data_IF_774752972243
#
_entry.id   IF_774752972243
#
_cell.length_a   1.000
_cell.length_b   1.000
_cell.length_c   1.000
_cell.angle_alpha   90.00
_cell.angle_beta   90.00
_cell.angle_gamma   90.00
#
_symmetry.space_group_name_H-M   'P 1'
#
loop_
_entity.id
_entity.type
_entity.pdbx_description
1 polymer ?
#
# COMPACT_ATOMS: atom_id res chain seq x y z
N UNK A 1 7.28 -26.53 3.80
CA UNK A 1 7.73 -25.51 4.26
C UNK A 1 6.34 -24.20 4.35
N UNK A 2 5.94 -25.05 5.31
CA UNK A 2 4.42 -24.10 5.34
C UNK A 2 4.23 -23.55 6.76
N UNK A 3 5.04 -23.71 7.61
CA UNK A 3 4.82 -23.31 9.26
C UNK A 3 5.18 -22.08 9.25
N UNK A 4 4.15 -21.42 10.07
CA UNK A 4 3.91 -20.15 10.59
C UNK A 4 5.66 -19.68 10.77
N UNK A 5 6.14 -20.33 11.78
CA UNK A 5 7.40 -19.76 12.04
C UNK A 5 8.32 -19.54 11.04
N UNK A 6 8.59 -20.57 9.84
CA UNK A 6 9.55 -20.51 8.69
C UNK A 6 8.99 -19.21 7.80
N UNK A 7 8.06 -19.02 7.70
CA UNK A 7 7.32 -17.83 6.74
C UNK A 7 8.17 -16.42 7.77
N UNK A 8 7.91 -16.53 8.16
CA UNK A 8 8.06 -15.29 9.60
C UNK A 8 9.27 -14.90 9.72
N UNK A 9 9.97 -16.07 9.22
CA UNK A 9 11.48 -15.63 9.61
C UNK A 9 12.09 -15.78 8.49
N UNK A 10 11.53 -16.12 7.52
CA UNK A 10 12.01 -15.73 6.12
C UNK A 10 11.68 -14.25 5.58
N UNK A 11 10.40 -13.95 5.70
CA UNK A 11 10.42 -12.20 5.63
C UNK A 11 11.44 -11.39 6.21
N UNK A 12 11.53 -11.42 7.69
CA UNK A 12 12.36 -11.06 8.80
C UNK A 12 13.45 -10.84 7.92
N UNK A 13 14.43 -12.00 7.58
CA UNK A 13 15.56 -12.26 6.90
C UNK A 13 16.05 -11.29 5.63
N UNK A 14 14.80 -11.57 4.82
CA UNK A 14 14.90 -10.62 3.40
C UNK A 14 14.44 -9.30 3.97
N UNK A 15 13.70 -8.77 4.84
CA UNK A 15 13.74 -7.13 5.28
C UNK A 15 15.14 -6.75 5.57
N UNK A 16 16.27 -7.80 6.16
CA UNK A 16 17.06 -7.51 7.25
C UNK A 16 18.33 -7.11 5.40
N UNK A 17 18.10 -7.79 4.40
CA UNK A 17 18.26 -7.68 3.05
C UNK A 17 18.01 -6.60 2.72
N UNK A 18 16.76 -6.39 2.78
CA UNK A 18 16.12 -5.54 1.59
C UNK A 18 16.49 -3.64 2.41
N UNK A 19 16.56 -3.79 3.78
CA UNK A 19 16.41 -2.04 4.63
C UNK A 19 17.95 -1.60 3.66
N UNK A 20 19.14 -2.05 3.60
CA UNK A 20 19.95 -1.26 3.34
C UNK A 20 19.74 -1.36 1.96
N UNK A 21 19.22 -1.34 0.88
CA UNK A 21 19.09 -0.95 -0.49
C UNK A 21 17.69 0.25 -0.40
N UNK A 22 16.46 -0.39 0.66
CA UNK A 22 15.58 1.31 0.51
C UNK A 22 16.26 1.96 1.05
N UNK A 23 18.12 1.84 1.70
CA UNK A 23 18.10 3.34 2.23
C UNK A 23 19.45 3.71 1.23
N UNK A 24 19.97 3.14 0.35
CA UNK A 24 20.64 3.31 -0.92
C UNK A 24 19.83 4.27 -1.77
N UNK A 25 18.58 3.43 -2.03
CA UNK A 25 17.46 4.00 -2.88
C UNK A 25 17.12 5.78 -2.18
N UNK A 26 16.62 5.83 -1.00
CA UNK A 26 16.32 7.08 -0.39
C UNK A 26 17.87 8.14 -0.66
N UNK A 27 18.91 7.54 -0.49
CA UNK A 27 20.25 8.33 -0.83
C UNK A 27 20.06 8.84 -2.37
N UNK A 28 20.16 7.46 -3.28
CA UNK A 28 20.10 8.04 -4.71
C UNK A 28 19.30 8.90 -5.28
N UNK A 29 17.84 9.09 -4.65
CA UNK A 29 16.70 9.67 -5.16
C UNK A 29 17.37 11.10 -4.43
N UNK A 30 17.85 11.10 -3.45
CA UNK A 30 17.99 12.62 -2.61
C UNK A 30 19.77 13.64 -2.88
N UNK A 31 20.18 12.47 -3.60
CA UNK A 31 21.96 13.21 -4.01
C UNK A 31 21.99 12.94 -5.44
N UNK A 32 21.73 11.77 -5.97
CA UNK A 32 22.11 11.72 -7.24
C UNK A 32 21.28 12.25 -8.53
N UNK A 33 19.67 12.63 -7.86
CA UNK A 33 18.82 13.15 -8.66
C UNK A 33 19.07 14.32 -9.72
N UNK A 34 19.48 14.35 -10.60
CA UNK A 34 20.10 15.42 -11.79
C UNK A 34 18.84 16.88 -11.87
N UNK A 35 19.56 17.93 -11.93
CA UNK A 35 19.10 19.47 -11.54
C UNK A 35 18.00 19.23 -12.64
N UNK A 36 18.14 18.69 -13.81
CA UNK A 36 17.07 19.01 -14.76
C UNK A 36 15.53 17.82 -14.26
N UNK A 37 15.95 16.63 -13.53
CA UNK A 37 14.52 16.13 -13.23
C UNK A 37 14.50 17.12 -11.52
N UNK A 38 14.75 18.06 -11.34
CA UNK A 38 14.37 18.48 -9.97
C UNK A 38 13.23 18.72 -9.52
N UNK A 39 11.98 18.87 -10.58
CA UNK A 39 10.88 18.72 -10.36
C UNK A 39 9.93 17.38 -9.84
N UNK A 40 10.76 16.46 -10.51
CA UNK A 40 10.26 15.01 -10.16
C UNK A 40 10.80 14.26 -8.77
N UNK A 41 11.58 14.97 -8.33
CA UNK A 41 13.08 14.39 -6.94
C UNK A 41 11.64 14.18 -5.94
N UNK A 42 11.07 15.14 -5.73
CA UNK A 42 9.84 14.84 -4.91
C UNK A 42 8.47 13.86 -4.80
N UNK A 43 8.40 13.56 -5.70
CA UNK A 43 7.58 12.80 -6.29
C UNK A 43 7.88 11.78 -6.42
N UNK A 44 9.18 11.42 -6.37
CA UNK A 44 10.00 9.60 -6.41
C UNK A 44 9.92 9.46 -5.08
N UNK A 45 10.68 10.51 -4.41
CA UNK A 45 10.78 10.36 -3.05
C UNK A 45 9.84 10.18 -2.53
N UNK A 46 8.27 10.49 -2.47
CA UNK A 46 7.03 10.11 -1.90
C UNK A 46 7.07 8.77 -2.38
N UNK A 47 6.60 8.39 -3.63
CA UNK A 47 6.69 7.57 -3.67
C UNK A 47 7.17 5.80 -3.20
N UNK A 48 8.81 6.75 -3.31
CA UNK A 48 9.94 5.32 -2.73
C UNK A 48 9.33 5.43 -1.01
N UNK A 49 9.31 6.20 -0.45
CA UNK A 49 8.98 6.04 0.94
C UNK A 49 7.39 5.36 1.13
N UNK A 50 6.60 5.30 0.29
CA UNK A 50 5.20 4.42 0.40
C UNK A 50 5.53 2.71 0.35
N UNK A 51 6.59 3.10 -1.24
CA UNK A 51 6.81 1.27 -1.31
C UNK A 51 7.67 0.94 -0.56
N UNK A 52 8.83 1.66 0.88
CA UNK A 52 9.10 1.10 2.04
C UNK A 52 8.05 0.84 2.74
N UNK A 53 6.99 1.46 3.07
CA UNK A 53 6.49 1.39 4.38
C UNK A 53 5.57 0.19 3.86
N UNK A 54 5.21 -0.02 2.48
CA UNK A 54 4.85 -1.42 2.44
C UNK A 54 5.47 -2.27 2.50
N UNK A 55 6.38 -2.15 2.09
CA UNK A 55 7.55 -3.15 2.22
C UNK A 55 7.68 -3.68 3.72
N UNK A 56 7.96 -2.81 4.80
CA UNK A 56 8.40 -3.00 6.24
C UNK A 56 6.67 -3.06 7.08
N UNK A 57 5.61 -2.79 6.19
CA UNK A 57 4.46 -3.63 6.41
C UNK A 57 3.92 -5.11 6.80
N UNK A 58 4.42 -5.47 5.79
CA UNK A 58 4.07 -6.69 4.58
C UNK A 58 5.26 -7.91 5.78
N UNK A 59 6.31 -7.15 5.86
CA UNK A 59 7.34 -8.19 6.29
C UNK A 59 7.66 -8.10 7.97
N UNK A 60 7.74 -7.27 8.99
CA UNK A 60 7.64 -6.92 9.94
C UNK A 60 6.61 -6.56 10.53
N UNK A 61 5.94 -5.80 10.14
CA UNK A 61 4.81 -5.29 11.22
C UNK A 61 3.41 -6.34 11.23
N UNK A 62 2.91 -6.89 10.08
CA UNK A 62 1.82 -7.25 10.12
C UNK A 62 1.81 -9.13 9.27
N UNK A 63 3.24 -9.32 8.46
CA UNK A 63 3.52 -10.61 8.41
C UNK A 63 2.36 -11.54 8.03
N UNK A 64 1.48 -11.25 6.75
CA UNK A 64 0.02 -11.89 6.49
C UNK A 64 0.33 -13.51 6.75
N UNK A 65 0.05 -14.32 6.97
CA UNK A 65 -0.06 -15.56 6.91
C UNK A 65 -1.22 -16.08 6.19
N UNK A 66 -1.14 -16.55 4.66
CA UNK A 66 -2.71 -17.30 4.42
C UNK A 66 -2.51 -18.42 4.62
N UNK A 67 -3.47 -19.22 4.74
CA UNK A 67 -3.96 -20.62 4.74
C UNK A 67 -4.84 -20.90 3.43
N UNK A 68 -4.54 -21.82 2.71
CA UNK A 68 -5.18 -22.29 1.32
C UNK A 68 -5.29 -23.76 1.71
N UNK A 69 -6.58 -23.69 1.25
CA UNK A 69 -7.59 -23.29 0.29
C UNK A 69 -8.62 -22.61 1.30
N UNK A 70 -8.69 -22.04 2.51
CA UNK A 70 -9.81 -21.96 3.11
C UNK A 70 -10.13 -19.91 2.88
N UNK A 71 -8.82 -19.55 2.20
CA UNK A 71 -8.54 -18.43 2.16
C UNK A 71 -8.78 -17.65 3.35
N UNK A 72 -8.40 -18.12 4.24
CA UNK A 72 -8.31 -17.55 6.16
C UNK A 72 -6.78 -17.06 6.08
N UNK A 73 -7.14 -16.03 6.74
CA UNK A 73 -5.17 -15.35 7.33
C UNK A 73 -4.98 -15.11 8.60
N UNK A 74 -3.75 -14.98 9.17
CA UNK A 74 -4.04 -14.72 10.70
C UNK A 74 -1.93 -13.51 10.61
N UNK A 75 -2.01 -12.27 11.18
CA UNK A 75 -0.44 -12.10 11.52
C UNK A 75 -0.01 -12.48 12.12
N UNK A 76 0.93 -12.18 11.77
CA UNK A 76 2.50 -13.14 12.71
C UNK A 76 3.89 -11.99 13.11
N UNK A 77 3.07 -10.67 12.88
CA UNK A 77 4.34 -9.52 12.94
C UNK A 77 4.09 -8.93 14.07
N UNK A 78 5.05 -7.94 14.36
CA UNK A 78 5.22 -7.29 15.90
C UNK A 78 3.61 -6.59 16.03
N UNK A 79 3.05 -6.18 15.45
CA UNK A 79 1.63 -5.86 15.39
C UNK A 79 0.74 -7.00 16.10
N UNK A 80 0.73 -8.02 16.34
CA UNK A 80 0.11 -8.90 16.80
C UNK A 80 0.86 -8.88 18.34
N UNK A 81 2.41 -8.65 18.29
CA UNK A 81 2.78 -8.62 19.46
C UNK A 81 2.13 -7.62 20.85
N UNK A 82 1.90 -6.64 20.03
CA UNK A 82 1.07 -5.39 20.40
C UNK A 82 -0.21 -5.07 21.11
N UNK A 83 -0.67 -6.51 21.03
CA UNK A 83 -2.14 -6.65 20.63
C UNK A 83 -3.36 -5.58 19.67
N UNK A 84 -2.72 -5.57 18.70
CA UNK A 84 -3.42 -4.73 17.84
C UNK A 84 -4.36 -5.62 17.06
N UNK A 85 -6.00 -5.55 17.34
CA UNK A 85 -6.94 -6.09 16.68
C UNK A 85 -6.72 -6.46 15.11
N UNK A 86 -6.65 -7.96 14.39
CA UNK A 86 -6.17 -8.41 12.98
C UNK A 86 -7.32 -7.57 11.87
N UNK A 87 -8.26 -6.77 12.34
CA UNK A 87 -8.74 -6.22 11.46
C UNK A 87 -8.33 -4.77 11.27
N UNK A 88 -7.47 -4.23 11.93
CA UNK A 88 -7.06 -3.24 11.69
C UNK A 88 -5.34 -3.16 11.09
N UNK A 89 -5.09 -4.21 11.46
CA UNK A 89 -4.33 -4.96 10.67
C UNK A 89 -4.06 -5.14 9.40
N UNK A 90 -5.40 -6.22 8.78
CA UNK A 90 -5.53 -6.37 7.83
C UNK A 90 -5.84 -5.32 6.98
N UNK A 91 -6.82 -4.20 7.42
CA UNK A 91 -6.96 -2.96 6.77
C UNK A 91 -6.03 -1.81 6.56
N UNK A 92 -4.76 -2.36 6.87
CA UNK A 92 -3.58 -1.51 7.00
C UNK A 92 -2.87 -2.15 5.64
N UNK A 93 -2.64 -3.35 5.40
CA UNK A 93 -2.30 -4.08 4.75
C UNK A 93 -3.30 -3.92 3.53
N UNK A 94 -4.21 -3.89 3.32
CA UNK A 94 -5.15 -3.91 2.40
C UNK A 94 -5.79 -2.59 1.56
N UNK A 95 -5.19 -1.59 2.66
CA UNK A 95 -5.17 -0.36 1.76
C UNK A 95 -3.86 0.21 1.54
N UNK A 96 -2.62 -0.41 1.94
CA UNK A 96 -1.98 -0.30 1.13
C UNK A 96 -1.49 -1.12 -0.52
N UNK A 97 -2.24 -2.37 -0.35
CA UNK A 97 -1.99 -3.00 -1.51
C UNK A 97 -2.92 -3.49 -2.50
N UNK A 98 -4.22 -3.12 -2.21
CA UNK A 98 -5.65 -3.36 -3.12
C UNK A 98 -6.90 -2.22 -2.65
N UNK A 99 -6.37 -1.24 -2.86
CA UNK A 99 -7.60 -0.10 -3.70
C UNK A 99 -8.22 -0.51 -4.65
N UNK A 100 -9.51 -1.25 -5.00
CA UNK A 100 -9.89 -1.25 -6.49
C UNK A 100 -11.10 -0.44 -6.35
N UNK A 101 -10.94 1.26 -6.82
CA UNK A 101 -11.51 2.36 -6.93
C UNK A 101 -12.53 1.85 -8.45
N UNK A 102 -14.00 1.27 -8.23
CA UNK A 102 -14.60 1.41 -8.93
C UNK A 102 -15.67 2.99 -9.36
N UNK A 103 -14.91 3.74 -8.78
CA UNK A 103 -15.83 5.22 -8.47
C UNK A 103 -15.53 5.60 -10.30
N UNK A 104 -14.44 6.01 -10.95
CA UNK A 104 -14.20 6.26 -11.74
C UNK A 104 -14.24 5.56 -13.43
N UNK A 105 -14.45 4.91 -13.47
CA UNK A 105 -14.45 4.06 -14.84
C UNK A 105 -14.75 2.48 -14.89
N UNK A 106 -16.15 2.22 -15.39
CA UNK A 106 -15.86 0.69 -15.41
C UNK A 106 -14.97 -0.24 -16.68
N UNK A 107 -14.58 0.26 -17.53
CA UNK A 107 -13.86 0.09 -18.41
C UNK A 107 -12.41 -0.01 -18.02
N UNK A 108 -12.15 0.09 -16.64
CA UNK A 108 -10.70 -0.39 -16.72
C UNK A 108 -10.35 -0.18 -15.09
N UNK A 109 -10.46 -1.70 -14.58
CA UNK A 109 -10.17 -1.66 -13.14
C UNK A 109 -8.76 -1.48 -13.11
N UNK A 110 -8.72 -0.26 -12.51
CA UNK A 110 -7.53 0.38 -11.86
C UNK A 110 -7.32 0.02 -10.33
N UNK A 111 -6.51 -0.73 -9.75
CA UNK A 111 -6.44 -1.04 -9.02
C UNK A 111 -5.33 0.42 -8.32
N UNK A 112 -5.93 0.87 -7.25
CA UNK A 112 -4.85 1.95 -6.96
C UNK A 112 -4.68 1.82 -5.58
N UNK A 113 -3.40 1.47 -5.13
CA UNK A 113 -2.96 1.38 -4.04
C UNK A 113 -2.18 2.80 -3.13
N UNK A 114 -2.32 3.06 -1.94
CA UNK A 114 -1.37 4.07 -1.85
C UNK A 114 -0.02 4.42 -2.27
N UNK A 115 0.70 2.90 -3.12
CA UNK A 115 1.95 3.48 -3.99
C UNK A 115 1.28 3.60 -4.96
N UNK A 116 -0.01 2.92 -5.65
CA UNK A 116 -0.54 3.40 -7.51
C UNK A 116 -0.92 4.86 -7.04
N UNK A 117 -1.42 5.69 -6.33
CA UNK A 117 -1.29 7.00 -6.22
C UNK A 117 -0.17 7.61 -6.07
N UNK A 118 1.14 7.64 -5.60
CA UNK A 118 1.68 8.39 -5.89
C UNK A 118 2.82 7.83 -7.26
N UNK A 119 2.36 6.40 -7.39
CA UNK A 119 3.05 6.46 -9.16
C UNK A 119 2.32 7.73 -9.94
N UNK A 120 0.98 7.31 -9.70
CA UNK A 120 0.05 8.53 -10.70
C UNK A 120 0.28 9.50 -10.86
N UNK A 121 0.58 10.05 -9.07
CA UNK A 121 1.18 11.70 -9.01
C UNK A 121 2.29 11.60 -9.64
N UNK A 122 3.53 10.90 -9.63
CA UNK A 122 4.72 10.91 -10.70
C UNK A 122 4.54 11.17 -12.39
N UNK A 123 3.50 10.33 -12.80
CA UNK A 123 2.90 10.97 -14.55
C UNK A 123 2.37 11.45 -14.36
N UNK A 124 1.32 12.14 -13.57
CA UNK A 124 0.68 13.23 -13.99
C UNK A 124 1.68 14.49 -13.46
N UNK A 125 2.80 14.61 -12.12
CA UNK A 125 3.38 15.90 -12.31
C UNK A 125 4.27 15.99 -13.79
N UNK A 126 4.48 14.55 -14.48
CA UNK A 126 5.34 14.62 -15.86
C UNK A 126 4.50 15.32 -16.92
N UNK A 127 3.45 15.07 -17.34
CA UNK A 127 2.53 15.48 -18.35
C UNK A 127 1.94 16.99 -17.80
N UNK A 128 1.84 17.04 -16.47
CA UNK A 128 1.79 18.81 -16.23
C UNK A 128 2.96 19.50 -17.05
N UNK A 129 3.77 19.19 -16.42
CA UNK A 129 5.31 19.96 -16.87
C UNK A 129 5.10 20.18 -18.62
N UNK A 130 5.41 19.08 -19.13
CA UNK A 130 5.50 18.79 -20.54
C UNK A 130 4.55 19.56 -21.42
N UNK A 131 2.58 19.35 -21.34
CA UNK A 131 2.34 19.60 -22.35
C UNK A 131 0.79 20.53 -22.15
N UNK A 132 0.95 20.47 -20.55
CA UNK A 132 -0.59 20.77 -19.53
C UNK A 132 -0.24 22.20 -18.46
N UNK A 133 0.80 22.85 -18.73
CA UNK A 133 1.38 24.21 -17.99
C UNK A 133 0.53 25.10 -18.02
N UNK A 134 -0.12 26.02 -19.21
CA UNK A 134 -0.73 27.03 -19.90
C UNK A 134 -2.32 26.44 -20.07
N UNK A 135 -2.45 25.43 -19.56
CA UNK A 135 -4.12 25.32 -19.72
C UNK A 135 -5.01 24.94 -18.46
N UNK A 136 -6.15 25.04 -18.57
CA UNK A 136 -6.96 24.73 -17.26
C UNK A 136 -6.52 23.71 -16.43
N UNK A 137 -5.76 22.82 -17.28
CA UNK A 137 -6.09 21.43 -16.58
C UNK A 137 -4.99 21.75 -14.96
N UNK A 138 -4.18 23.07 -15.26
CA UNK A 138 -4.01 23.39 -13.28
C UNK A 138 -4.72 23.66 -11.94
N UNK A 139 -5.94 24.19 -12.52
CA UNK A 139 -6.90 24.00 -11.52
C UNK A 139 -7.54 22.47 -11.29
N UNK A 140 -7.87 21.70 -12.69
CA UNK A 140 -8.55 20.83 -12.23
C UNK A 140 -7.49 19.78 -11.69
N UNK A 141 -6.32 19.61 -11.61
CA UNK A 141 -5.68 18.63 -11.42
C UNK A 141 -5.64 18.62 -9.70
N UNK A 142 -5.43 19.95 -9.08
CA UNK A 142 -5.68 20.18 -7.71
C UNK A 142 -6.31 19.74 -7.36
N UNK A 143 -7.85 19.36 -7.76
CA UNK A 143 -9.07 18.78 -7.27
C UNK A 143 -8.36 17.55 -7.67
N UNK A 144 -8.32 17.24 -9.31
CA UNK A 144 -8.32 15.34 -9.37
C UNK A 144 -7.13 15.05 -8.23
N UNK A 145 -6.14 15.56 -7.50
CA UNK A 145 -5.43 14.81 -6.86
C UNK A 145 -5.89 14.68 -4.75
N UNK A 146 -6.85 16.05 -4.82
CA UNK A 146 -7.11 16.16 -3.73
C UNK A 146 -8.29 15.26 -3.39
N UNK A 147 -9.45 14.81 -4.81
CA UNK A 147 -10.31 13.68 -4.14
C UNK A 147 -9.60 12.40 -4.42
N UNK A 148 -8.82 12.33 -4.98
CA UNK A 148 -7.61 10.80 -5.26
C UNK A 148 -7.46 10.36 -3.42
N UNK A 149 -6.50 11.61 -2.96
CA UNK A 149 -5.93 11.06 -2.11
C UNK A 149 -7.62 11.09 -0.21
N UNK A 150 -8.21 11.92 -1.13
CA UNK A 150 -9.45 11.62 0.33
C UNK A 150 -10.10 10.77 -0.11
N UNK A 151 -10.60 9.57 -1.59
CA UNK A 151 -11.11 8.22 -1.84
C UNK A 151 -10.05 7.27 -1.14
N UNK A 152 -8.51 7.71 -1.33
CA UNK A 152 -7.87 6.26 -0.79
C UNK A 152 -8.07 6.07 0.61
N UNK A 153 -8.06 7.54 1.53
CA UNK A 153 -8.03 7.29 2.99
C UNK A 153 -9.83 7.02 3.23
N UNK A 154 -10.45 6.80 2.66
CA UNK A 154 -11.90 6.36 3.09
C UNK A 154 -12.48 4.93 2.12
N UNK A 155 -11.57 4.35 1.24
CA UNK A 155 -12.25 3.23 -0.09
C UNK A 155 -12.13 2.55 1.51
N UNK A 156 -11.48 1.75 1.77
CA UNK A 156 -11.82 0.67 3.06
C UNK A 156 -12.64 0.81 4.39
N UNK A 157 -12.77 1.62 4.59
CA UNK A 157 -13.68 2.48 5.74
C UNK A 157 -15.01 1.50 5.75
N UNK A 158 -15.70 1.31 4.75
CA UNK A 158 -16.90 0.76 4.59
C UNK A 158 -16.79 -0.99 4.36
N UNK A 159 -15.74 -1.67 4.38
CA UNK A 159 -14.95 -2.88 4.27
C UNK A 159 -14.80 -2.98 6.16
N UNK A 160 -14.13 -2.20 6.68
CA UNK A 160 -14.25 -2.51 7.90
C UNK A 160 -15.34 -2.15 8.86
N UNK A 161 -16.08 -1.77 8.43
CA UNK A 161 -17.59 -1.73 9.00
C UNK A 161 -18.35 -3.09 8.95
N UNK A 162 -18.54 -3.40 7.90
CA UNK A 162 -19.06 -4.80 7.27
C UNK A 162 -18.09 -6.60 7.32
N UNK A 163 -17.24 -5.22 8.05
CA UNK A 163 -16.29 -7.17 8.88
C UNK A 163 -17.07 -8.23 9.95
N UNK A 164 -17.62 -9.44 9.25
CA UNK A 164 -18.67 -9.99 9.98
C UNK A 164 -17.41 -10.50 11.44
N UNK A 165 -18.26 -11.01 12.04
CA UNK A 165 -17.86 -11.47 13.92
C UNK A 165 -17.03 -13.01 13.15
N UNK A 166 -15.83 -13.02 13.91
CA UNK A 166 -14.98 -13.92 13.20
C UNK A 166 -15.53 -15.07 14.16
N UNK A 167 -16.17 -14.77 15.27
CA UNK A 167 -16.65 -16.45 15.72
C UNK A 167 -17.77 -17.17 14.89
N UNK A 168 -18.80 -16.03 13.89
CA UNK A 168 -19.49 -16.89 13.07
C UNK A 168 -19.04 -18.06 12.07
N UNK A 169 -17.77 -17.40 11.79
CA UNK A 169 -17.00 -17.99 10.71
C UNK A 169 -16.48 -19.43 11.37
N UNK A 170 -15.79 -19.37 12.51
CA UNK A 170 -15.42 -19.76 13.59
C UNK A 170 -16.12 -21.16 13.54
N UNK A 171 -17.65 -20.75 13.75
CA UNK A 171 -18.53 -21.94 14.06
C UNK A 171 -19.23 -22.82 12.43
N UNK A 172 -18.54 -21.80 11.31
CA UNK A 172 -19.30 -22.84 10.42
C UNK A 172 -17.81 -23.89 9.90
N UNK A 173 -16.64 -23.52 10.32
CA UNK A 173 -15.59 -24.13 10.13
C UNK A 173 -15.50 -25.70 10.77
N UNK A 174 -16.17 -25.17 12.44
CA UNK A 174 -16.16 -26.67 13.16
C UNK A 174 -17.20 -27.47 13.24
N UNK A 175 -18.09 -27.08 12.32
CA UNK A 175 -19.43 -27.62 11.98
C UNK A 175 -19.16 -28.85 11.21
N UNK A 176 -17.75 -28.71 10.50
CA UNK A 176 -17.45 -29.98 9.84
C UNK A 176 -16.59 -30.58 9.90
#
# INVERSE_FOLDING_TARGET
MDTPEFVSTSLHIITIFATPFHILGIYCILFQTPKAMSSVKWAMFNFHFWCMLLDWSLTILTVPFILFPAMAGFPLGILKDFGVPTDYQVYLIVTLISGKSHLFCKCAPMTITAVGASMKFIFENRYYIMFARETRWKHCRRLFLTINMFLYATFFIPALIMVPDQEEGLKHIYKV
#
